data_IF_562066604212
#
_entry.id   IF_562066604212
#
_cell.length_a   1.000
_cell.length_b   1.000
_cell.length_c   1.000
_cell.angle_alpha   90.00
_cell.angle_beta   90.00
_cell.angle_gamma   90.00
#
_symmetry.space_group_name_H-M   'P 1'
#
loop_
_entity.id
_entity.type
_entity.pdbx_description
1 polymer ?
#
# COMPACT_ATOMS: atom_id res chain seq x y z
N UNK A 1 16.41 9.59 -2.20
CA UNK A 1 15.16 9.94 -1.97
C UNK A 1 14.95 8.88 -1.09
N UNK A 2 15.08 8.29 -0.13
CA UNK A 2 14.41 7.38 1.05
C UNK A 2 13.03 7.63 0.76
N UNK A 3 12.15 6.45 0.26
CA UNK A 3 10.69 7.08 0.25
C UNK A 3 9.95 6.84 2.10
N UNK A 4 10.49 8.19 2.52
CA UNK A 4 10.25 8.27 4.12
C UNK A 4 8.79 7.09 4.21
N UNK A 5 9.13 6.73 5.60
CA UNK A 5 7.72 5.77 6.28
C UNK A 5 6.40 6.83 5.93
N UNK A 6 6.65 8.15 6.44
CA UNK A 6 5.77 8.93 6.23
C UNK A 6 5.08 9.26 5.03
N UNK A 7 5.74 9.18 3.50
CA UNK A 7 4.98 9.35 2.11
C UNK A 7 3.96 7.63 2.38
N UNK A 8 4.73 6.57 3.07
CA UNK A 8 3.95 5.84 2.86
C UNK A 8 2.27 5.56 3.80
N UNK A 9 2.69 6.26 4.75
CA UNK A 9 1.23 6.68 5.55
C UNK A 9 0.40 7.53 5.03
N UNK A 10 0.39 8.43 4.59
CA UNK A 10 -0.13 9.80 3.60
C UNK A 10 -0.96 8.98 2.25
N UNK A 11 -0.12 7.94 1.86
CA UNK A 11 -0.30 7.22 0.63
C UNK A 11 -1.62 6.04 0.74
N UNK A 12 -1.00 5.51 2.15
CA UNK A 12 -2.47 4.44 2.85
C UNK A 12 -3.56 5.46 3.28
N UNK A 13 -3.70 6.27 3.78
CA UNK A 13 -4.96 7.14 4.34
C UNK A 13 -5.40 7.75 3.03
N UNK A 14 -4.67 8.43 1.74
CA UNK A 14 -4.68 8.71 0.70
C UNK A 14 -5.80 7.27 0.28
N UNK A 15 -5.70 6.36 -0.23
CA UNK A 15 -6.20 4.96 -0.62
C UNK A 15 -7.41 4.76 0.65
N UNK A 16 -7.15 4.79 1.89
CA UNK A 16 -8.53 4.42 2.81
C UNK A 16 -9.43 5.43 2.84
N UNK A 17 -9.03 6.64 2.16
CA UNK A 17 -10.17 7.76 2.08
C UNK A 17 -10.88 6.93 0.33
N UNK A 18 -10.45 6.72 -0.52
CA UNK A 18 -11.08 6.34 -1.72
C UNK A 18 -12.51 5.43 -1.82
N UNK A 19 -13.67 5.87 -1.35
CA UNK A 19 -14.40 5.59 -2.09
C UNK A 19 -14.42 4.47 -2.33
N UNK A 20 -14.11 3.73 -3.71
CA UNK A 20 -14.02 2.71 -4.23
C UNK A 20 -13.27 1.34 -3.47
N UNK A 21 -11.93 2.14 -2.76
CA UNK A 21 -11.07 1.49 -2.00
C UNK A 21 -11.88 0.88 -0.50
N UNK A 22 -12.40 1.96 -0.28
CA UNK A 22 -13.26 1.69 1.27
C UNK A 22 -14.51 0.80 0.96
N UNK A 23 -14.71 0.18 -0.39
CA UNK A 23 -15.69 -1.05 -0.23
C UNK A 23 -15.06 -2.38 0.02
N UNK A 24 -13.99 -2.35 -0.42
CA UNK A 24 -12.88 -3.27 -0.81
C UNK A 24 -12.59 -3.59 1.45
N UNK A 25 -13.16 -4.97 2.05
CA UNK A 25 -12.24 -4.76 3.15
C UNK A 25 -10.97 -5.50 3.15
N UNK A 26 -10.80 -6.37 2.33
CA UNK A 26 -9.92 -7.25 2.23
C UNK A 26 -7.87 -6.00 1.82
N UNK A 27 -8.86 -4.97 0.87
CA UNK A 27 -7.58 -3.69 0.73
C UNK A 27 -7.76 -2.91 1.60
N UNK A 28 -8.77 -2.47 2.49
CA UNK A 28 -8.91 -1.64 3.49
C UNK A 28 -7.69 -2.47 5.06
N UNK A 29 -7.58 -3.69 5.20
CA UNK A 29 -6.78 -4.31 6.26
C UNK A 29 -5.80 -4.38 5.89
N UNK A 30 -5.48 -4.49 4.61
CA UNK A 30 -4.16 -4.59 3.62
C UNK A 30 -3.02 -3.42 4.19
N UNK A 31 -3.95 -2.09 3.80
CA UNK A 31 -3.64 -0.60 3.65
C UNK A 31 -3.35 -0.13 4.96
N UNK A 32 -4.18 -0.32 6.16
CA UNK A 32 -4.23 -0.19 7.56
C UNK A 32 -3.02 -0.53 7.85
N UNK A 33 -2.84 -2.20 7.93
CA UNK A 33 -1.50 -2.79 8.56
C UNK A 33 -0.58 -2.41 7.73
N UNK A 34 -0.03 -1.84 6.73
CA UNK A 34 0.47 -1.06 5.77
C UNK A 34 1.06 0.08 6.90
N UNK A 35 -0.31 1.39 6.91
CA UNK A 35 -0.11 2.39 6.88
C UNK A 35 0.36 2.02 8.62
N UNK A 36 0.02 1.45 9.47
CA UNK A 36 0.37 1.17 11.20
C UNK A 36 2.17 0.63 11.27
N UNK A 37 2.14 -0.51 10.55
CA UNK A 37 3.78 -1.03 10.37
C UNK A 37 4.70 0.42 9.97
N UNK A 38 4.25 0.95 8.51
CA UNK A 38 5.08 2.33 7.95
C UNK A 38 5.33 3.36 9.57
N UNK A 39 4.15 3.71 10.38
CA UNK A 39 4.28 4.31 11.51
C UNK A 39 5.38 3.61 13.01
N UNK A 40 4.92 2.30 12.57
CA UNK A 40 5.93 1.89 13.83
C UNK A 40 7.26 1.83 13.40
N UNK A 41 7.65 2.00 11.72
CA UNK A 41 9.25 2.43 11.28
C UNK A 41 9.52 0.61 10.99
N UNK A 42 7.94 -0.66 11.15
CA UNK A 42 8.27 -1.93 11.10
C UNK A 42 8.50 -2.34 10.28
N UNK A 43 9.33 -3.74 8.99
CA UNK A 43 9.97 -3.91 8.12
C UNK A 43 8.48 -5.04 8.20
N UNK A 44 7.80 -4.89 6.80
CA UNK A 44 6.22 -5.42 6.62
C UNK A 44 6.28 -6.75 5.15
N UNK A 45 7.56 -6.99 5.46
CA UNK A 45 8.02 -8.07 4.05
C UNK A 45 6.72 -9.02 3.76
N UNK A 46 6.45 -9.25 4.90
CA UNK A 46 5.18 -10.58 4.97
C UNK A 46 3.94 -9.64 4.23
N UNK A 47 2.93 -8.56 4.67
CA UNK A 47 2.72 -8.15 4.14
C UNK A 47 2.56 -7.59 2.78
N UNK A 48 3.69 -6.60 2.64
CA UNK A 48 4.23 -6.94 0.93
C UNK A 48 4.03 -7.91 -0.08
N UNK A 49 4.58 -8.88 0.56
CA UNK A 49 4.20 -10.33 -0.06
C UNK A 49 2.47 -10.47 -1.04
N UNK A 50 1.57 -10.36 0.28
CA UNK A 50 0.19 -10.01 0.29
C UNK A 50 -0.26 -8.41 -0.93
N UNK A 51 0.05 -7.79 -0.50
CA UNK A 51 0.01 -6.57 -1.21
C UNK A 51 -0.17 -6.43 -2.74
N UNK A 52 0.53 -7.14 -3.31
CA UNK A 52 0.68 -7.43 -4.60
C UNK A 52 -0.35 -7.98 -5.26
N UNK A 53 -0.51 -9.00 -4.74
CA UNK A 53 -1.68 -10.29 -5.07
C UNK A 53 -2.81 -9.44 -4.91
N UNK A 54 -3.36 -8.72 -3.61
CA UNK A 54 -4.33 -8.12 -3.44
C UNK A 54 -4.89 -7.03 -4.25
N UNK A 55 -3.93 -6.19 -4.83
CA UNK A 55 -3.55 -5.15 -5.52
C UNK A 55 -4.03 -5.97 -6.84
N UNK A 56 -3.37 -6.84 -7.37
CA UNK A 56 -3.54 -7.50 -8.99
C UNK A 56 -5.16 -7.89 -8.55
N UNK A 57 -6.05 -8.77 -7.81
CA UNK A 57 -6.91 -9.10 -7.27
C UNK A 57 -8.07 -7.43 -7.66
N UNK A 58 -7.78 -6.91 -6.91
CA UNK A 58 -8.71 -5.59 -6.94
C UNK A 58 -8.86 -4.73 -7.89
N UNK A 59 -7.02 -5.10 -8.93
CA UNK A 59 -7.35 -4.85 -10.43
C UNK A 59 -8.55 -5.58 -11.17
N UNK A 60 -8.39 -6.84 -10.95
CA UNK A 60 -9.43 -7.26 -11.51
C UNK A 60 -10.59 -7.40 -11.84
N UNK A 61 -11.19 -7.29 -10.30
CA UNK A 61 -12.79 -7.05 -10.11
C UNK A 61 -13.21 -5.78 -10.20
N UNK A 62 -12.33 -4.89 -10.57
CA UNK A 62 -12.21 -3.25 -11.07
C UNK A 62 -12.32 -3.07 -12.48
N UNK A 63 -12.07 -4.01 -13.30
CA UNK A 63 -12.09 -3.75 -14.62
C UNK A 63 -10.70 -3.55 -15.06
N UNK A 64 -9.46 -3.77 -14.55
CA UNK A 64 -7.94 -3.36 -14.45
C UNK A 64 -8.10 -1.95 -14.29
N UNK A 65 -9.16 -1.26 -13.91
CA UNK A 65 -9.26 0.38 -13.06
C UNK A 65 -8.52 -0.24 -11.97
N UNK A 66 -7.21 0.93 -11.39
CA UNK A 66 -6.04 0.84 -10.71
C UNK A 66 -5.67 2.42 -10.09
N UNK A 67 -6.45 2.54 -9.05
CA UNK A 67 -6.53 4.22 -8.32
C UNK A 67 -4.47 4.31 -8.40
N UNK A 68 -4.50 5.53 -9.14
CA UNK A 68 -2.98 5.95 -8.96
C UNK A 68 -2.26 5.88 -7.68
N UNK A 69 -2.94 6.41 -6.52
CA UNK A 69 -2.72 6.28 -5.17
C UNK A 69 -1.46 4.68 -4.95
N UNK A 70 -2.72 3.56 -5.29
CA UNK A 70 -2.73 2.24 -5.13
C UNK A 70 -1.34 1.56 -6.03
N UNK A 71 -1.20 2.30 -7.06
CA UNK A 71 0.28 1.85 -8.13
C UNK A 71 1.54 2.56 -7.25
N UNK A 72 1.11 4.04 -6.82
CA UNK A 72 2.23 4.53 -6.33
C UNK A 72 2.74 3.98 -5.23
N UNK A 73 1.45 3.71 -4.28
CA UNK A 73 1.98 2.40 -3.07
C UNK A 73 2.64 1.28 -3.30
N UNK A 74 2.50 0.40 -4.42
CA UNK A 74 2.77 -0.62 -4.75
C UNK A 74 4.23 -0.30 -5.38
N UNK A 75 4.77 0.80 -6.00
CA UNK A 75 5.73 0.95 -6.70
C UNK A 75 6.77 1.35 -5.36
N UNK A 76 6.03 1.89 -4.09
CA UNK A 76 7.19 2.07 -3.19
C UNK A 76 7.06 1.17 -1.90
N UNK A 77 6.19 0.20 -2.18
CA UNK A 77 6.77 -0.88 -1.15
C UNK A 77 7.18 -2.15 -1.89
N UNK A 78 7.59 -1.71 -3.14
CA UNK A 78 8.64 -2.58 -4.07
C UNK A 78 9.51 -2.22 -4.29
N UNK A 79 10.23 -0.92 -4.14
CA UNK A 79 11.73 -0.17 -3.96
C UNK A 79 12.37 -1.05 -2.97
N UNK A 80 13.26 -1.61 -3.37
CA UNK A 80 14.01 -2.25 -1.97
C UNK A 80 14.84 -0.97 -1.16
N UNK A 81 15.18 0.19 -1.75
CA UNK A 81 16.09 1.32 -1.62
C UNK A 81 14.81 2.53 -0.31
N UNK A 82 13.67 1.96 -0.42
CA UNK A 82 12.19 3.17 -0.08
C UNK A 82 12.03 2.23 1.73
N UNK A 83 12.79 1.42 2.02
CA UNK A 83 12.59 0.65 3.62
C UNK A 83 14.17 0.62 3.91
N UNK A 84 14.98 0.55 3.66
CA UNK A 84 16.61 0.77 4.00
C UNK A 84 16.93 1.89 4.09
N UNK A 85 17.42 2.58 5.21
CA UNK A 85 18.19 2.70 5.32
C UNK A 85 19.66 2.56 5.31
N UNK A 86 20.56 3.32 4.44
CA UNK A 86 22.00 2.74 4.23
C UNK A 86 22.62 4.25 4.07
#
# INVERSE_FOLDING_TARGET
MAADFDQIVALAETALNDPEISKDPQLVKLLTKIGEAAMNKQYFYDDRRKFQPTVSMYALAHHHHLPPVLLTLLKVVQTPNAWGGF
#
